data_IF_686158111162
#
_entry.id   IF_686158111162
#
_cell.length_a   1.000
_cell.length_b   1.000
_cell.length_c   1.000
_cell.angle_alpha   90.00
_cell.angle_beta   90.00
_cell.angle_gamma   90.00
#
_symmetry.space_group_name_H-M   'P 1'
#
loop_
_entity.id
_entity.type
_entity.pdbx_description
1 polymer ?
#
# COMPACT_ATOMS: atom_id res chain seq x y z
N UNK A 1 -6.25 6.36 -12.00
CA UNK A 1 -5.60 6.52 -10.89
C UNK A 1 -4.31 6.95 -10.14
N UNK A 2 -4.43 7.01 -8.79
CA UNK A 2 -3.42 8.12 -8.18
C UNK A 2 -3.18 7.38 -7.01
N UNK A 3 -1.56 7.34 -6.59
CA UNK A 3 -1.11 7.79 -4.86
C UNK A 3 -1.36 9.13 -4.57
N UNK A 4 -2.09 8.64 -3.26
CA UNK A 4 -2.79 10.29 -1.95
C UNK A 4 -1.65 9.92 -1.71
N UNK A 5 -1.34 9.28 -1.04
CA UNK A 5 -0.09 9.41 0.15
C UNK A 5 1.29 8.21 0.11
N UNK A 6 2.01 8.27 0.24
CA UNK A 6 2.66 7.08 1.19
C UNK A 6 3.97 7.56 2.80
N UNK A 7 3.84 6.90 3.58
CA UNK A 7 4.73 6.98 4.52
C UNK A 7 5.50 5.58 5.06
N UNK A 8 6.97 5.99 5.47
CA UNK A 8 8.01 4.83 6.49
C UNK A 8 7.15 5.39 7.78
N UNK A 9 6.95 4.09 8.77
CA UNK A 9 6.48 4.75 9.73
C UNK A 9 7.82 3.00 10.72
N UNK A 10 8.86 3.32 11.42
CA UNK A 10 8.98 1.95 12.47
C UNK A 10 8.36 1.82 12.93
N UNK A 11 7.85 0.22 12.96
CA UNK A 11 7.35 -0.81 14.22
C UNK A 11 7.99 -1.07 15.36
N UNK A 12 9.75 -1.13 14.87
CA UNK A 12 9.96 -1.82 16.32
C UNK A 12 11.27 -1.43 16.26
N UNK A 13 12.33 -1.66 17.69
CA UNK A 13 13.50 -1.02 17.53
C UNK A 13 14.25 -2.05 18.32
N UNK A 14 15.83 -1.73 18.72
CA UNK A 14 16.58 -2.61 18.80
C UNK A 14 16.98 -2.27 20.68
N UNK A 15 17.18 -2.91 21.51
CA UNK A 15 17.92 -2.59 22.59
C UNK A 15 18.35 -0.89 22.98
N UNK A 16 19.06 -0.53 22.13
CA UNK A 16 19.48 1.02 22.03
C UNK A 16 18.84 2.03 21.41
N UNK A 17 17.11 1.78 20.94
CA UNK A 17 16.32 2.48 20.55
C UNK A 17 16.27 2.61 18.85
N UNK A 18 17.83 1.96 18.19
CA UNK A 18 17.51 2.35 16.73
C UNK A 18 16.41 1.47 16.15
N UNK A 19 16.00 1.67 15.24
CA UNK A 19 14.79 1.32 14.43
C UNK A 19 15.54 0.07 13.53
N UNK A 20 14.91 -0.83 13.99
CA UNK A 20 15.24 -2.13 13.20
C UNK A 20 14.36 -2.94 12.40
N UNK A 21 13.08 -2.02 12.33
CA UNK A 21 11.92 -2.78 11.46
C UNK A 21 11.26 -1.70 11.06
N UNK A 22 10.76 -1.49 9.91
CA UNK A 22 9.77 -0.61 9.33
C UNK A 22 8.99 -1.30 8.57
N UNK A 23 7.39 -0.16 8.76
CA UNK A 23 6.49 -0.47 7.73
C UNK A 23 6.15 0.44 6.60
N UNK A 24 6.18 0.11 5.00
CA UNK A 24 5.99 1.13 4.46
C UNK A 24 4.37 0.93 3.66
N UNK A 25 3.68 2.54 3.97
CA UNK A 25 2.55 2.37 3.56
C UNK A 25 1.69 3.24 2.43
N UNK A 26 1.48 3.03 1.56
CA UNK A 26 0.26 3.40 0.27
C UNK A 26 -1.03 3.49 0.14
N UNK A 27 -1.23 4.67 -0.04
CA UNK A 27 -2.71 4.82 -0.48
C UNK A 27 -3.10 5.20 -1.52
N UNK A 28 -3.73 4.67 -2.33
CA UNK A 28 -4.33 4.27 -3.45
C UNK A 28 -5.44 5.03 -3.74
N UNK A 29 -6.22 6.04 -5.02
CA UNK A 29 -7.57 6.27 -4.98
C UNK A 29 -7.48 5.99 -6.61
N UNK A 30 -8.82 5.06 -6.88
CA UNK A 30 -8.91 4.38 -8.29
C UNK A 30 -10.40 4.86 -8.33
N UNK A 31 -10.78 5.80 -9.41
CA UNK A 31 -12.21 5.95 -10.04
C UNK A 31 -12.66 4.48 -11.17
N UNK A 32 -13.44 4.08 -11.00
CA UNK A 32 -13.92 2.72 -12.21
C UNK A 32 -14.74 3.00 -12.32
N UNK A 33 -15.27 3.00 -14.26
CA UNK A 33 -16.64 2.92 -14.12
C UNK A 33 -16.79 1.30 -15.01
N UNK A 34 -18.14 1.12 -14.47
CA UNK A 34 -18.44 0.20 -14.91
C UNK A 34 -19.15 0.07 -16.31
N UNK A 35 -19.79 -1.08 -16.97
CA UNK A 35 -20.63 -1.39 -17.90
C UNK A 35 -21.57 -0.32 -17.57
N UNK A 36 -22.33 -0.15 -17.04
CA UNK A 36 -23.68 0.52 -16.42
C UNK A 36 -23.24 2.37 -16.67
N UNK A 37 -21.83 2.61 -16.73
CA UNK A 37 -21.29 3.77 -17.00
C UNK A 37 -21.63 4.43 -15.18
N UNK A 38 -21.87 4.04 -14.56
CA UNK A 38 -21.59 3.68 -12.99
C UNK A 38 -20.15 3.93 -12.42
N UNK A 39 -19.83 5.22 -12.24
CA UNK A 39 -18.72 5.79 -11.54
C UNK A 39 -18.87 5.30 -9.88
N UNK A 40 -17.39 5.04 -9.72
CA UNK A 40 -17.23 4.60 -8.46
C UNK A 40 -15.89 4.72 -8.03
N UNK A 41 -15.79 5.29 -7.15
CA UNK A 41 -14.28 5.76 -6.23
C UNK A 41 -14.03 4.86 -5.12
N UNK A 42 -12.78 4.10 -5.52
CA UNK A 42 -12.17 3.41 -4.49
C UNK A 42 -10.84 3.89 -3.76
N UNK A 43 -10.74 3.63 -2.18
CA UNK A 43 -9.32 4.25 -1.81
C UNK A 43 -8.91 2.91 -1.07
N UNK A 44 -7.87 2.56 -0.89
CA UNK A 44 -7.24 1.41 -0.65
C UNK A 44 -5.74 1.62 -0.24
N UNK A 45 -5.69 0.63 1.15
CA UNK A 45 -4.11 0.90 1.35
C UNK A 45 -3.74 -0.43 1.28
N UNK A 46 -2.43 -0.62 1.07
CA UNK A 46 -1.86 -1.35 0.97
C UNK A 46 -0.22 -1.24 2.33
N UNK A 47 0.39 -2.36 2.89
CA UNK A 47 1.54 -2.06 3.70
C UNK A 47 2.57 -3.20 3.37
N UNK A 48 3.62 -2.66 3.78
CA UNK A 48 4.68 -4.01 3.21
C UNK A 48 5.79 -3.88 4.57
N UNK A 49 6.03 -4.66 5.23
CA UNK A 49 7.27 -4.53 6.77
C UNK A 49 8.22 -5.32 5.72
N UNK A 50 9.75 -4.66 6.46
CA UNK A 50 10.85 -4.62 5.89
C UNK A 50 11.52 -4.73 7.16
N UNK A 51 13.17 -5.46 7.23
CA UNK A 51 13.60 -5.09 8.21
C UNK A 51 14.85 -4.37 8.03
N UNK A 52 15.76 -3.72 8.79
CA UNK A 52 16.90 -2.48 8.39
C UNK A 52 17.81 -3.23 9.64
N UNK A 53 19.01 -3.06 9.14
CA UNK A 53 20.23 -3.57 10.46
C UNK A 53 20.15 -2.07 10.98
N UNK A 54 20.35 -2.72 12.51
CA UNK A 54 21.00 -1.06 13.88
C UNK A 54 21.37 -0.17 13.00
N UNK A 55 21.23 1.31 13.07
CA UNK A 55 21.96 2.28 12.37
C UNK A 55 22.24 2.37 10.76
N UNK A 56 21.65 1.88 10.19
CA UNK A 56 21.75 2.04 8.78
C UNK A 56 20.62 2.54 8.31
N UNK A 57 21.41 3.90 7.10
CA UNK A 57 20.73 4.79 6.25
C UNK A 57 19.70 3.96 5.36
N UNK A 58 17.94 4.62 5.60
CA UNK A 58 17.18 3.97 4.61
C UNK A 58 17.56 5.16 3.43
N UNK A 59 17.96 4.68 2.20
CA UNK A 59 18.45 5.17 0.95
C UNK A 59 16.56 4.88 -0.20
N UNK A 60 17.10 5.82 -0.88
CA UNK A 60 16.10 6.07 -1.88
C UNK A 60 15.67 4.26 -2.33
N UNK A 61 16.86 3.54 -3.06
CA UNK A 61 16.74 2.57 -3.21
C UNK A 61 15.68 1.56 -2.42
N UNK A 62 15.73 1.59 -0.72
CA UNK A 62 15.12 1.15 -0.19
C UNK A 62 13.83 1.25 0.21
N UNK A 63 13.17 2.79 -0.59
CA UNK A 63 12.27 3.72 0.24
C UNK A 63 11.80 3.30 -1.40
N UNK A 64 11.78 2.96 -2.17
CA UNK A 64 11.45 2.57 -3.80
C UNK A 64 10.58 1.30 -3.85
N UNK A 65 11.45 0.40 -3.45
CA UNK A 65 11.53 -1.34 -3.24
C UNK A 65 10.43 -1.18 -2.29
N UNK A 66 10.30 -0.57 -1.14
CA UNK A 66 8.84 -0.79 -0.13
C UNK A 66 8.16 -0.22 -0.39
N UNK A 67 8.10 0.81 -1.33
CA UNK A 67 6.78 1.86 -1.74
C UNK A 67 5.84 1.27 -3.09
N UNK A 68 6.70 0.30 -3.85
CA UNK A 68 6.46 -0.49 -4.88
C UNK A 68 5.99 -1.88 -4.36
N UNK A 69 6.22 -2.41 -3.43
CA UNK A 69 5.70 -3.27 -2.37
C UNK A 69 4.29 -3.30 -2.01
N UNK A 70 4.17 -2.15 -1.43
CA UNK A 70 2.72 -1.55 -0.66
C UNK A 70 2.03 -1.27 -1.63
N UNK A 71 2.45 -0.50 -2.91
CA UNK A 71 1.56 -0.20 -3.65
C UNK A 71 1.22 -1.92 -4.21
N UNK A 72 2.03 -2.48 -4.68
CA UNK A 72 1.38 -4.06 -5.04
C UNK A 72 0.36 -4.40 -4.00
N UNK A 73 0.31 -4.19 -2.90
CA UNK A 73 -0.07 -5.06 -2.29
C UNK A 73 -1.80 -4.24 -1.92
N UNK A 74 -1.51 -2.61 -1.83
CA UNK A 74 -2.57 -2.01 -1.98
C UNK A 74 -3.57 -2.65 -3.23
N UNK A 75 -3.07 -2.64 -4.51
CA UNK A 75 -3.36 -2.85 -5.83
C UNK A 75 -4.21 -4.52 -5.83
N UNK A 76 -3.71 -5.53 -5.21
CA UNK A 76 -4.40 -6.60 -4.71
C UNK A 76 -5.79 -6.60 -4.11
N UNK A 77 -6.03 -5.58 -3.13
CA UNK A 77 -7.61 -5.12 -2.69
C UNK A 77 -7.92 -4.62 -3.20
N UNK A 78 -7.48 -3.55 -4.19
CA UNK A 78 -8.23 -2.93 -5.07
C UNK A 78 -9.08 -4.16 -5.85
N UNK A 79 -8.15 -5.05 -6.90
CA UNK A 79 -8.95 -6.02 -7.13
C UNK A 79 -9.56 -7.03 -6.15
N UNK A 80 -9.52 -7.05 -5.27
CA UNK A 80 -10.67 -8.02 -4.80
C UNK A 80 -12.08 -7.38 -4.18
N UNK A 81 -12.15 -6.08 -4.35
CA UNK A 81 -12.64 -5.19 -4.23
C UNK A 81 -13.75 -4.90 -5.09
N UNK A 82 -13.34 -4.64 -6.48
CA UNK A 82 -13.80 -4.45 -7.54
C UNK A 82 -14.31 -5.58 -7.87
N UNK A 83 -13.49 -7.21 -7.78
CA UNK A 83 -14.34 -8.50 -8.25
C UNK A 83 -15.60 -9.01 -7.01
N UNK A 84 -15.41 -8.39 -5.91
CA UNK A 84 -16.63 -8.58 -4.79
C UNK A 84 -17.84 -7.75 -5.61
N UNK A 85 -17.86 -6.32 -5.49
CA UNK A 85 -18.41 -5.22 -5.76
C UNK A 85 -19.46 -5.57 -7.76
N UNK A 86 -18.37 -6.54 -8.06
CA UNK A 86 -18.67 -6.84 -9.70
C UNK A 86 -19.79 -7.95 -9.49
N UNK A 87 -19.29 -9.28 -8.73
CA UNK A 87 -20.13 -10.34 -8.17
C UNK A 87 -22.02 -9.87 -7.62
N UNK A 88 -21.37 -8.66 -6.98
CA UNK A 88 -22.69 -8.21 -6.12
C UNK A 88 -23.89 -7.59 -7.07
N UNK A 89 -23.43 -6.72 -8.50
CA UNK A 89 -23.96 -6.09 -9.04
C UNK A 89 -24.56 -7.03 -10.49
N UNK A 90 -24.08 -8.31 -10.03
CA UNK A 90 -24.59 -9.43 -11.29
C UNK A 90 -25.52 -10.10 -11.35
N UNK A 91 -26.34 -10.21 -9.66
CA UNK A 91 -27.02 -11.00 -9.33
C UNK A 91 -28.23 -9.41 -9.16
#
# INVERSE_FOLDING_TARGET
MSIISSSLDPLDYDKNGYPILYRSSVNLKAEIIDKKHKKRTYIVNGFYDFPISANSVINDQIKLNAFKRSSINALNKLIALITKDGINESK
#
